data_IF_626734000368
#
_entry.id   IF_626734000368
#
_cell.length_a   1.000
_cell.length_b   1.000
_cell.length_c   1.000
_cell.angle_alpha   90.00
_cell.angle_beta   90.00
_cell.angle_gamma   90.00
#
_symmetry.space_group_name_H-M   'P 1'
#
loop_
_entity.id
_entity.type
_entity.pdbx_description
1 polymer ?
#
# COMPACT_ATOMS: atom_id res chain seq x y z
N UNK A 1 -3.60 -0.50 -0.21
CA UNK A 1 -3.80 -1.51 -0.44
C UNK A 1 -2.36 -2.44 -0.98
N UNK A 2 -1.94 -3.40 -0.99
CA UNK A 2 -0.44 -3.85 -1.12
C UNK A 2 -1.30 -5.19 -2.11
N UNK A 3 -0.48 -5.34 -3.16
CA UNK A 3 -0.48 -6.38 -4.05
C UNK A 3 0.51 -7.62 -3.35
N UNK A 4 0.31 -8.98 -3.42
CA UNK A 4 1.22 -9.81 -2.77
C UNK A 4 1.48 -11.43 -3.84
N UNK A 5 2.79 -11.31 -3.83
CA UNK A 5 3.30 -12.40 -4.99
C UNK A 5 3.11 -13.59 -4.18
N UNK A 6 2.92 -14.35 -5.23
CA UNK A 6 2.28 -16.18 -5.21
C UNK A 6 3.02 -16.60 -3.92
N UNK A 7 4.76 -16.57 -3.89
CA UNK A 7 5.29 -16.48 -2.47
C UNK A 7 5.05 -16.00 -1.13
N UNK A 8 4.94 -14.55 -1.11
CA UNK A 8 4.58 -14.58 0.06
C UNK A 8 2.86 -14.44 0.82
N UNK A 9 1.75 -15.12 -0.58
CA UNK A 9 0.96 -15.20 0.40
C UNK A 9 1.12 -16.87 0.58
N UNK A 10 1.97 -18.10 0.07
CA UNK A 10 2.18 -19.16 0.89
C UNK A 10 2.98 -18.53 1.94
N UNK A 11 3.84 -18.02 2.69
CA UNK A 11 4.58 -17.59 3.89
C UNK A 11 3.62 -16.98 4.38
N UNK A 12 2.56 -15.91 4.50
CA UNK A 12 1.32 -15.85 5.35
C UNK A 12 0.07 -16.53 5.26
N UNK A 13 0.47 -17.72 4.88
CA UNK A 13 -0.35 -19.20 4.62
C UNK A 13 0.32 -20.10 6.36
N UNK A 14 1.02 -19.65 5.97
CA UNK A 14 2.33 -20.59 6.50
C UNK A 14 2.16 -20.30 8.07
N UNK A 15 2.32 -19.20 8.04
CA UNK A 15 1.95 -18.64 9.14
C UNK A 15 0.35 -18.00 9.80
N UNK A 16 0.01 -19.49 9.90
CA UNK A 16 -1.80 -19.41 9.52
C UNK A 16 -2.95 -18.30 9.54
N UNK A 17 -2.32 -16.92 8.38
CA UNK A 17 -2.81 -15.88 8.51
C UNK A 17 -4.69 -16.44 8.26
N UNK A 18 -5.35 -17.54 7.88
CA UNK A 18 -6.99 -17.36 7.44
C UNK A 18 -7.19 -17.81 8.94
N UNK A 19 -6.68 -18.23 9.97
CA UNK A 19 -7.02 -18.25 11.10
C UNK A 19 -7.53 -16.84 12.04
N UNK A 20 -6.55 -16.17 11.75
CA UNK A 20 -6.55 -14.66 11.90
C UNK A 20 -7.13 -13.47 11.25
N UNK A 21 -7.31 -13.79 10.34
CA UNK A 21 -7.67 -13.15 9.12
C UNK A 21 -8.83 -13.59 7.95
N UNK A 22 -10.32 -13.83 8.65
CA UNK A 22 -11.12 -15.15 7.40
C UNK A 22 -10.97 -14.94 6.46
N UNK A 23 -10.98 -13.93 6.09
CA UNK A 23 -11.22 -12.69 4.48
C UNK A 23 -9.92 -12.79 3.43
N UNK A 24 -8.92 -13.38 3.96
CA UNK A 24 -7.91 -13.27 3.28
C UNK A 24 -7.19 -13.93 2.59
N UNK A 25 -7.32 -13.65 0.73
CA UNK A 25 -7.35 -14.18 -0.39
C UNK A 25 -8.62 -14.76 -0.91
N UNK A 26 -10.21 -14.05 0.04
CA UNK A 26 -11.26 -14.86 -0.53
C UNK A 26 -11.29 -14.50 -2.70
N UNK A 27 -10.46 -13.47 -2.82
CA UNK A 27 -10.51 -13.05 -4.38
C UNK A 27 -9.49 -14.32 -4.75
N UNK A 28 -9.92 -15.00 -6.12
CA UNK A 28 -9.00 -15.87 -6.84
C UNK A 28 -7.99 -15.49 -7.84
N UNK A 29 -7.98 -13.95 -8.46
CA UNK A 29 -7.19 -13.29 -9.20
C UNK A 29 -6.56 -12.51 -8.83
N UNK A 30 -6.69 -11.51 -8.04
CA UNK A 30 -6.09 -10.90 -7.47
C UNK A 30 -5.74 -10.74 -6.10
N UNK A 31 -4.35 -11.38 -5.16
CA UNK A 31 -4.05 -11.41 -4.31
C UNK A 31 -3.82 -10.01 -3.72
N UNK A 32 -5.14 -9.44 -3.00
CA UNK A 32 -4.17 -8.44 -2.14
C UNK A 32 -4.63 -8.05 -0.89
N UNK A 33 -4.57 -7.31 0.32
CA UNK A 33 -4.31 -7.15 1.72
C UNK A 33 -3.84 -5.51 1.84
N UNK A 34 -4.83 -4.81 2.80
CA UNK A 34 -4.80 -3.56 3.69
C UNK A 34 -3.39 -3.25 3.91
N UNK A 35 -2.59 -2.54 4.35
CA UNK A 35 -1.29 -2.26 4.75
C UNK A 35 -1.73 -2.59 6.50
N UNK A 36 -3.01 -2.43 7.09
CA UNK A 36 -3.69 -1.91 8.29
C UNK A 36 -4.01 -3.75 8.49
N UNK A 37 -4.96 -4.46 7.59
CA UNK A 37 -4.76 -5.67 8.39
C UNK A 37 -3.12 -6.71 8.23
N UNK A 38 -2.70 -6.16 7.72
CA UNK A 38 -1.44 -6.79 7.19
C UNK A 38 -0.38 -7.15 8.38
N UNK A 39 -0.15 -5.62 8.84
CA UNK A 39 0.25 -5.15 10.36
C UNK A 39 -0.54 -6.07 11.34
N UNK A 40 -2.06 -5.70 11.48
CA UNK A 40 -2.41 -6.60 12.59
C UNK A 40 -2.41 -8.10 12.63
N UNK A 41 -2.60 -8.58 11.33
CA UNK A 41 -1.93 -10.34 11.25
C UNK A 41 -1.16 -10.46 11.80
N UNK A 42 0.33 -9.97 11.10
CA UNK A 42 1.54 -9.95 11.59
C UNK A 42 1.88 -9.51 13.33
N UNK A 43 1.24 -8.62 13.48
CA UNK A 43 1.36 -7.99 14.91
C UNK A 43 0.90 -9.42 16.36
N UNK A 44 -0.15 -10.24 15.38
CA UNK A 44 -1.03 -11.06 16.40
C UNK A 44 0.13 -12.19 16.04
N UNK A 45 0.67 -12.43 14.77
CA UNK A 45 1.38 -13.75 15.16
C UNK A 45 2.78 -13.50 16.04
N UNK A 46 3.37 -12.48 15.50
CA UNK A 46 4.48 -11.87 16.85
C UNK A 46 4.23 -12.09 18.59
N UNK A 47 2.67 -11.56 18.65
CA UNK A 47 2.11 -11.83 20.28
C UNK A 47 2.16 -13.39 19.96
N UNK A 48 1.68 -13.77 19.60
CA UNK A 48 1.30 -15.60 20.06
C UNK A 48 2.84 -16.26 20.56
N UNK A 49 3.61 -15.71 19.54
CA UNK A 49 4.82 -16.63 19.65
C UNK A 49 5.77 -15.71 20.54
N UNK A 50 5.25 -14.73 21.56
CA UNK A 50 6.07 -14.14 22.85
C UNK A 50 6.72 -13.09 22.69
N UNK A 51 6.81 -12.53 21.31
CA UNK A 51 7.91 -11.00 20.83
C UNK A 51 7.30 -10.14 21.92
N UNK A 52 8.37 -9.80 22.60
CA UNK A 52 7.88 -8.55 22.96
C UNK A 52 7.91 -6.93 21.96
N UNK A 53 7.13 -6.34 22.27
CA UNK A 53 6.90 -4.53 21.49
C UNK A 53 7.07 -4.07 22.28
N UNK A 54 7.96 -3.20 21.81
CA UNK A 54 7.82 -1.77 22.25
C UNK A 54 7.42 -0.81 21.58
N UNK A 55 5.91 0.26 21.44
CA UNK A 55 5.76 1.00 20.85
C UNK A 55 7.27 2.52 21.07
N UNK A 56 7.03 3.07 20.19
CA UNK A 56 7.81 4.55 20.62
C UNK A 56 7.37 5.75 21.60
N UNK A 57 7.81 5.78 22.90
CA UNK A 57 7.51 6.34 23.59
C UNK A 57 8.38 7.53 24.03
N UNK A 58 7.87 8.35 23.67
CA UNK A 58 8.36 9.89 23.60
C UNK A 58 8.58 10.27 25.26
N UNK A 59 9.46 9.95 26.17
CA UNK A 59 9.08 10.33 27.76
C UNK A 59 10.20 11.22 27.84
N UNK A 60 9.42 12.34 29.03
CA UNK A 60 10.83 13.18 29.84
C UNK A 60 10.42 12.91 31.13
N UNK A 61 11.23 12.88 31.86
CA UNK A 61 12.60 11.98 31.50
C UNK A 61 12.62 10.82 30.75
N UNK A 62 13.68 10.77 29.96
CA UNK A 62 14.19 9.30 29.22
C UNK A 62 14.10 7.83 29.97
N UNK A 63 13.51 7.19 29.96
CA UNK A 63 13.34 6.05 30.37
C UNK A 63 14.65 5.03 30.14
N UNK A 64 15.21 4.21 30.99
CA UNK A 64 16.39 3.38 31.17
C UNK A 64 16.45 3.25 29.41
N UNK A 65 17.43 2.90 28.90
CA UNK A 65 17.80 2.50 27.74
C UNK A 65 18.25 0.97 28.09
N UNK A 66 17.61 0.00 27.02
CA UNK A 66 18.01 -1.22 26.52
C UNK A 66 18.79 -1.30 25.73
N UNK A 67 19.96 -2.26 25.97
CA UNK A 67 20.93 -2.53 25.48
C UNK A 67 20.58 -4.03 24.43
N UNK A 68 20.96 -3.62 23.02
CA UNK A 68 20.56 -4.57 21.95
C UNK A 68 21.98 -5.02 21.37
N UNK A 69 22.39 -6.49 20.91
CA UNK A 69 23.23 -6.81 19.99
C UNK A 69 23.36 -6.26 18.09
N UNK A 70 22.11 -6.10 17.57
CA UNK A 70 21.85 -6.09 16.66
C UNK A 70 20.33 -5.74 16.41
N UNK A 71 20.25 -4.30 15.41
CA UNK A 71 19.35 -3.51 15.12
C UNK A 71 19.11 -3.74 13.31
N UNK A 72 17.60 -3.88 13.64
CA UNK A 72 16.97 -3.86 12.37
C UNK A 72 15.68 -2.82 11.64
N UNK A 73 16.19 -2.06 11.22
CA UNK A 73 15.97 -0.48 10.49
C UNK A 73 14.26 -1.12 9.65
N UNK A 74 13.32 -0.80 10.02
CA UNK A 74 11.96 -1.64 9.14
C UNK A 74 11.08 0.02 9.57
N UNK A 75 11.69 1.19 9.36
CA UNK A 75 10.97 2.67 9.57
C UNK A 75 10.37 3.22 8.72
N UNK A 76 10.51 2.67 7.52
CA UNK A 76 10.15 3.54 6.31
C UNK A 76 11.05 4.28 5.53
N UNK A 77 10.30 5.47 4.84
CA UNK A 77 11.23 6.55 4.30
C UNK A 77 11.84 7.47 5.74
N UNK A 78 10.67 7.46 6.88
CA UNK A 78 11.17 8.21 7.85
C UNK A 78 12.37 7.91 8.69
N UNK A 79 13.28 6.78 7.92
CA UNK A 79 14.58 6.17 8.74
C UNK A 79 15.51 6.95 9.77
N UNK A 80 16.19 6.63 10.55
CA UNK A 80 16.96 7.28 11.20
C UNK A 80 18.52 6.33 11.63
N UNK A 81 18.28 5.09 11.25
CA UNK A 81 19.26 3.87 11.66
C UNK A 81 19.87 4.44 10.56
N UNK A 82 20.31 4.90 9.41
CA UNK A 82 20.84 4.94 8.47
C UNK A 82 22.35 5.42 7.82
N UNK A 83 22.36 6.86 8.65
CA UNK A 83 23.49 7.64 9.04
C UNK A 83 24.40 7.29 9.87
N UNK A 84 23.75 6.80 11.25
CA UNK A 84 24.56 6.08 12.62
C UNK A 84 25.19 4.34 11.88
N UNK A 85 24.12 3.98 11.25
CA UNK A 85 25.08 2.95 10.34
C UNK A 85 25.94 2.81 9.24
N UNK A 86 26.48 4.14 8.91
CA UNK A 86 27.19 4.49 7.65
C UNK A 86 26.66 4.21 6.48
N UNK A 87 25.61 3.68 6.23
CA UNK A 87 24.75 3.46 5.13
C UNK A 87 24.38 4.72 4.14
N UNK A 88 24.79 4.43 2.90
CA UNK A 88 24.94 6.08 1.82
C UNK A 88 23.39 5.74 1.27
N UNK A 89 22.55 6.46 1.76
CA UNK A 89 21.65 6.93 0.20
C UNK A 89 21.42 7.60 -0.99
N UNK A 90 20.93 6.53 -2.05
CA UNK A 90 20.94 7.61 -3.30
C UNK A 90 19.46 7.62 -3.79
N UNK A 91 19.21 8.67 -4.59
CA UNK A 91 18.05 9.04 -4.99
C UNK A 91 18.16 8.88 -6.46
N UNK A 92 17.05 8.12 -7.03
CA UNK A 92 17.12 8.01 -8.57
C UNK A 92 15.43 8.52 -8.99
N UNK A 93 15.90 10.41 -9.45
CA UNK A 93 14.80 10.73 -10.01
C UNK A 93 15.06 11.30 -11.56
N UNK A 94 14.11 10.75 -12.56
CA UNK A 94 13.94 10.61 -13.88
C UNK A 94 12.69 11.61 -14.48
N UNK A 95 11.71 11.36 -14.05
CA UNK A 95 10.36 11.80 -14.91
C UNK A 95 9.55 12.56 -13.16
N UNK A 96 8.84 13.48 -13.47
CA UNK A 96 7.70 13.64 -12.78
C UNK A 96 6.95 13.11 -12.83
N UNK A 97 6.00 12.71 -11.60
CA UNK A 97 5.01 11.37 -11.28
C UNK A 97 4.35 11.85 -10.23
N UNK A 98 2.81 12.19 -10.38
CA UNK A 98 2.03 12.11 -9.41
C UNK A 98 0.96 11.03 -9.36
N UNK A 99 0.95 10.09 -8.02
CA UNK A 99 0.02 9.55 -7.88
C UNK A 99 -1.28 9.97 -6.92
N UNK A 100 -2.34 9.56 -7.51
CA UNK A 100 -3.74 10.08 -6.95
C UNK A 100 -4.39 8.61 -6.21
N UNK A 101 -4.65 8.67 -4.96
CA UNK A 101 -5.27 7.67 -3.75
C UNK A 101 -6.35 7.71 -3.34
N UNK A 102 -7.54 7.26 -4.09
CA UNK A 102 -9.01 7.35 -3.89
C UNK A 102 -9.49 6.00 -2.79
N UNK A 103 -10.09 6.40 -1.80
CA UNK A 103 -10.59 5.55 -1.07
C UNK A 103 -12.07 5.68 -1.22
N UNK A 104 -12.62 4.70 -1.51
CA UNK A 104 -14.46 4.74 -1.17
C UNK A 104 -14.55 3.02 -0.20
N UNK A 105 -15.59 3.66 -0.04
CA UNK A 105 -16.33 2.57 1.54
C UNK A 105 -16.88 1.11 0.71
N UNK A 106 -16.61 -0.04 0.81
CA UNK A 106 -17.61 -1.39 0.33
C UNK A 106 -18.70 -1.13 0.97
N UNK A 107 -19.73 -1.33 0.40
CA UNK A 107 -21.12 -2.03 0.84
C UNK A 107 -21.47 -3.14 0.92
N UNK A 108 -20.65 -3.92 0.05
CA UNK A 108 -21.06 -5.22 -0.77
C UNK A 108 -21.70 -5.46 -1.67
N UNK A 109 -22.86 -4.79 -1.82
CA UNK A 109 -24.05 -4.47 -2.66
C UNK A 109 -23.40 -5.50 -3.72
N UNK A 110 -24.76 -5.54 -4.65
CA UNK A 110 -24.76 -6.79 -5.63
C UNK A 110 -24.11 -5.89 -6.69
N UNK A 111 -24.29 -5.20 -7.15
CA UNK A 111 -23.82 -3.86 -7.96
C UNK A 111 -21.90 -3.70 -7.91
N UNK A 112 -21.84 -3.69 -6.14
CA UNK A 112 -20.33 -3.67 -6.37
C UNK A 112 -19.48 -5.32 -6.66
N UNK A 113 -20.03 -5.86 -6.30
CA UNK A 113 -19.58 -7.05 -5.92
C UNK A 113 -19.53 -7.90 -7.44
N UNK A 114 -20.46 -7.15 -8.50
CA UNK A 114 -19.90 -7.94 -9.71
C UNK A 114 -18.78 -7.17 -10.55
N UNK A 115 -18.85 -5.71 -9.92
CA UNK A 115 -17.32 -4.97 -10.57
C UNK A 115 -16.20 -6.05 -10.89
N UNK A 116 -15.74 -5.96 -12.12
CA UNK A 116 -14.45 -6.29 -12.14
C UNK A 116 -13.44 -5.52 -11.79
N UNK A 117 -12.36 -6.07 -11.23
CA UNK A 117 -10.94 -4.60 -10.23
C UNK A 117 -10.59 -4.93 -12.06
N UNK A 118 -9.53 -3.76 -12.36
CA UNK A 118 -8.66 -4.03 -13.40
C UNK A 118 -7.45 -3.00 -13.67
N UNK A 119 -6.40 -2.81 -14.41
CA UNK A 119 -5.38 -2.25 -14.16
C UNK A 119 -5.20 -1.89 -15.68
N UNK A 120 -4.97 -0.71 -15.58
CA UNK A 120 -5.02 -0.43 -17.32
C UNK A 120 -3.67 0.80 -17.06
N UNK A 121 -2.83 0.73 -18.53
CA UNK A 121 -1.55 1.80 -18.74
C UNK A 121 -1.69 2.17 -20.17
N UNK A 122 -1.24 3.27 -20.06
CA UNK A 122 -0.53 3.88 -21.99
C UNK A 122 0.66 2.76 -22.15
N UNK A 123 1.10 2.26 -21.61
CA UNK A 123 2.16 0.82 -22.01
C UNK A 123 1.53 0.12 -22.84
N UNK A 124 0.58 -0.16 -22.28
CA UNK A 124 -0.22 -1.22 -22.97
C UNK A 124 -1.17 -1.03 -23.99
N UNK A 125 -1.68 0.45 -24.38
CA UNK A 125 -2.52 1.29 -25.43
C UNK A 125 -3.86 0.72 -24.99
N UNK A 126 -4.77 0.59 -23.64
CA UNK A 126 -5.77 0.08 -23.09
C UNK A 126 -6.55 1.27 -23.76
N UNK A 127 -7.97 1.19 -24.84
CA UNK A 127 -8.75 1.86 -25.26
C UNK A 127 -8.99 2.85 -24.23
N UNK A 128 -9.16 2.01 -23.72
CA UNK A 128 -10.07 3.29 -22.52
C UNK A 128 -9.47 4.24 -21.84
N UNK A 129 -8.10 4.64 -21.70
CA UNK A 129 -7.17 5.15 -21.66
C UNK A 129 -7.94 6.63 -22.53
N UNK A 130 -8.10 6.60 -23.68
CA UNK A 130 -8.51 7.26 -24.82
C UNK A 130 -9.69 7.88 -24.31
N UNK A 131 -10.70 6.95 -23.70
CA UNK A 131 -12.14 7.55 -23.83
C UNK A 131 -11.86 8.76 -22.73
N UNK A 132 -11.66 8.51 -21.40
CA UNK A 132 -11.13 9.06 -20.55
C UNK A 132 -10.21 10.40 -21.18
N UNK A 133 -9.43 10.26 -21.54
CA UNK A 133 -9.19 11.48 -22.33
C UNK A 133 -10.18 12.48 -23.40
N UNK A 134 -10.73 11.81 -23.81
CA UNK A 134 -11.84 12.50 -24.34
C UNK A 134 -12.62 13.37 -23.46
N UNK A 135 -13.05 12.77 -22.46
CA UNK A 135 -13.88 13.54 -21.23
C UNK A 135 -12.82 14.30 -20.45
N UNK A 136 -11.43 14.78 -20.87
CA UNK A 136 -10.68 15.91 -20.11
C UNK A 136 -10.05 15.16 -19.04
N UNK A 137 -9.63 13.56 -19.11
CA UNK A 137 -9.10 13.10 -18.19
C UNK A 137 -7.79 12.29 -18.57
N UNK A 138 -6.94 12.71 -18.56
CA UNK A 138 -5.82 11.99 -19.39
C UNK A 138 -4.66 11.53 -17.99
N UNK A 139 -4.81 10.17 -18.32
CA UNK A 139 -3.70 9.54 -17.59
C UNK A 139 -2.79 8.57 -18.14
N UNK A 140 -1.93 8.28 -17.44
CA UNK A 140 -0.79 7.23 -17.47
C UNK A 140 -0.64 6.13 -17.12
N UNK A 141 -1.54 5.70 -15.79
CA UNK A 141 -1.99 4.32 -15.59
C UNK A 141 -2.84 4.79 -14.51
N UNK A 142 -4.41 3.99 -14.56
CA UNK A 142 -5.06 3.63 -13.63
C UNK A 142 -5.19 2.16 -13.10
N UNK A 143 -5.51 2.09 -11.45
CA UNK A 143 -5.72 0.60 -11.21
C UNK A 143 -7.21 0.68 -10.14
N UNK A 144 -7.81 0.00 -10.32
CA UNK A 144 -9.22 -0.46 -9.31
C UNK A 144 -9.20 -1.59 -8.71
N UNK A 145 -8.98 -1.57 -7.65
CA UNK A 145 -8.73 -3.31 -6.33
C UNK A 145 -9.97 -3.17 -5.34
N UNK A 146 -10.27 -4.09 -5.43
CA UNK A 146 -11.75 -4.42 -4.45
C UNK A 146 -11.20 -5.00 -3.00
N UNK A 147 -11.13 -4.27 -2.27
CA UNK A 147 -11.07 -5.16 -0.87
C UNK A 147 -11.65 -4.72 0.14
N UNK A 148 -11.81 -5.01 1.71
CA UNK A 148 -12.59 -4.43 2.51
C UNK A 148 -12.52 -2.85 2.10
N UNK A 149 -12.28 -1.97 1.05
CA UNK A 149 -12.51 -0.54 1.34
C UNK A 149 -12.20 -0.56 -0.61
N UNK A 150 -12.49 0.04 -1.19
CA UNK A 150 -12.31 0.10 -2.75
C UNK A 150 -11.65 1.21 -2.61
N UNK A 151 -10.71 0.75 -3.54
CA UNK A 151 -8.88 1.56 -4.02
C UNK A 151 -8.88 1.67 -5.21
N UNK A 152 -8.72 3.00 -5.70
CA UNK A 152 -8.19 3.38 -7.36
C UNK A 152 -7.21 4.05 -7.13
N UNK A 153 -5.85 3.70 -7.96
CA UNK A 153 -4.79 4.46 -8.03
C UNK A 153 -4.97 5.22 -9.53
N UNK A 154 -4.61 6.59 -9.22
CA UNK A 154 -4.31 7.18 -11.01
C UNK A 154 -3.29 8.19 -10.93
N UNK A 155 -2.36 7.93 -12.29
CA UNK A 155 -1.47 8.83 -12.08
C UNK A 155 -1.75 9.48 -13.74
N UNK A 156 -2.14 11.09 -13.38
CA UNK A 156 -2.49 11.74 -14.34
C UNK A 156 -1.48 12.52 -15.12
N UNK A 157 -1.50 12.65 -15.81
CA UNK A 157 -0.27 13.19 -17.02
C UNK A 157 0.28 15.02 -16.47
N UNK A 158 0.39 15.21 -16.07
CA UNK A 158 0.96 16.74 -15.61
C UNK A 158 0.10 18.09 -15.81
N UNK A 159 -0.21 18.25 -17.02
CA UNK A 159 -1.30 19.09 -18.12
C UNK A 159 -2.79 19.02 -17.00
N UNK A 160 -3.43 17.66 -16.57
CA UNK A 160 -4.26 17.55 -16.33
C UNK A 160 -4.60 18.50 -14.28
N UNK A 161 -2.86 18.27 -14.51
CA UNK A 161 -3.27 19.33 -12.62
C UNK A 161 -2.82 20.73 -12.92
N UNK A 162 -2.96 21.16 -13.91
CA UNK A 162 -2.39 22.49 -14.33
C UNK A 162 -3.75 23.24 -14.11
N UNK A 163 -4.47 22.98 -14.29
CA UNK A 163 -6.31 23.05 -13.64
C UNK A 163 -6.70 23.91 -12.69
N UNK A 164 -7.07 25.53 -12.68
CA UNK A 164 -7.09 26.05 -11.09
C UNK A 164 -8.20 25.35 -10.43
N UNK A 165 -8.46 24.13 -10.31
CA UNK A 165 -9.78 24.05 -9.57
C UNK A 165 -8.70 22.45 -9.07
N UNK A 166 -7.65 22.03 -9.31
CA UNK A 166 -7.06 20.88 -8.58
C UNK A 166 -6.02 21.06 -7.26
N UNK A 167 -5.09 22.26 -7.77
CA UNK A 167 -4.00 23.04 -7.09
C UNK A 167 -3.90 23.34 -6.16
N UNK A 168 -5.43 23.87 -6.00
CA UNK A 168 -5.98 24.55 -4.27
C UNK A 168 -6.31 23.51 -3.22
N UNK A 169 -6.15 22.41 -3.43
CA UNK A 169 -6.13 21.00 -2.24
C UNK A 169 -4.69 20.86 -1.61
#
# INVERSE_FOLDING_TARGET
MLHLWSSVVQDLASLGVKVLFKNFCKSRTYFHVSTRQLQVVLLKVVLLNGGNLFYNIKTEPQIPVAEYTAVHGATGTNDKTDEPAGITRFVLSRDESLDIACYFLNLETTEEMKRKEFSWTTRLKHHMLDEMRDVGIDLENIVYSRGDIQYLIMTPKRHNLLYPSITTL
#
